data_IF_657665844635
#
_entry.id   IF_657665844635
#
_cell.length_a   1.000
_cell.length_b   1.000
_cell.length_c   1.000
_cell.angle_alpha   90.00
_cell.angle_beta   90.00
_cell.angle_gamma   90.00
#
_symmetry.space_group_name_H-M   'P 1'
#
loop_
_entity.id
_entity.type
_entity.pdbx_description
1 polymer ?
#
# COMPACT_ATOMS: atom_id res chain seq x y z
N UNK A 1 27.53 -11.02 19.58
CA UNK A 1 26.27 -10.67 18.58
C UNK A 1 26.11 -8.45 18.35
N UNK A 2 26.66 -8.27 17.33
CA UNK A 2 26.94 -6.87 17.04
C UNK A 2 25.72 -5.72 17.35
N UNK A 3 25.87 -4.91 18.00
CA UNK A 3 24.66 -3.83 17.97
C UNK A 3 24.86 -2.72 16.57
N UNK A 4 23.46 -2.66 16.35
CA UNK A 4 23.28 -1.84 15.37
C UNK A 4 23.72 -0.57 15.65
N UNK A 5 24.47 0.19 14.38
CA UNK A 5 24.94 1.49 14.92
C UNK A 5 23.93 2.43 14.69
N UNK A 6 23.78 3.80 15.64
CA UNK A 6 22.27 4.52 15.90
C UNK A 6 22.44 5.06 14.76
N UNK A 7 21.09 5.36 14.02
CA UNK A 7 20.68 6.04 12.78
C UNK A 7 20.85 7.39 13.10
N UNK A 8 21.97 8.24 12.47
CA UNK A 8 22.15 9.54 12.97
C UNK A 8 20.48 10.33 12.40
N UNK A 9 19.92 10.89 13.67
CA UNK A 9 18.76 11.69 13.67
C UNK A 9 18.99 13.11 13.46
N UNK A 10 19.57 13.56 12.30
CA UNK A 10 19.59 15.28 12.31
C UNK A 10 17.96 15.35 11.46
N UNK A 11 17.20 15.61 12.34
CA UNK A 11 15.68 16.23 11.82
C UNK A 11 15.66 16.57 10.41
N UNK A 12 15.19 15.73 9.32
CA UNK A 12 14.89 16.24 8.16
C UNK A 12 14.38 17.70 7.88
N UNK A 13 15.03 18.77 6.83
CA UNK A 13 13.94 19.75 6.57
C UNK A 13 12.97 19.05 6.05
N UNK A 14 12.01 19.95 6.74
CA UNK A 14 10.78 19.80 6.37
C UNK A 14 10.37 19.22 4.66
N UNK A 15 10.11 17.92 4.89
CA UNK A 15 9.72 17.41 3.00
C UNK A 15 8.70 18.20 2.44
N UNK A 16 8.78 18.77 1.21
CA UNK A 16 7.64 18.68 0.65
C UNK A 16 6.83 18.32 0.08
N UNK A 17 5.16 18.26 0.28
CA UNK A 17 4.39 17.29 -0.17
C UNK A 17 4.93 16.62 -1.42
N UNK A 18 4.72 14.81 -2.22
CA UNK A 18 4.85 14.96 -3.37
C UNK A 18 3.46 14.71 -4.12
N UNK A 19 3.65 15.00 -5.07
CA UNK A 19 2.37 15.83 -5.90
C UNK A 19 2.24 14.52 -6.96
N UNK A 20 0.94 14.62 -7.91
CA UNK A 20 1.38 13.96 -9.79
C UNK A 20 2.46 14.25 -10.59
N UNK A 21 2.73 16.21 -10.23
CA UNK A 21 3.48 16.98 -10.92
C UNK A 21 4.70 16.64 -10.30
N UNK A 22 5.25 16.07 -9.04
CA UNK A 22 6.91 15.52 -9.10
C UNK A 22 6.98 14.17 -9.41
N UNK A 23 5.67 13.56 -10.04
CA UNK A 23 5.69 12.48 -10.26
C UNK A 23 6.43 12.36 -12.08
N UNK A 24 5.48 13.65 -12.87
CA UNK A 24 6.27 13.81 -13.64
C UNK A 24 7.57 14.61 -14.00
N UNK A 25 7.79 15.33 -12.85
CA UNK A 25 9.44 15.66 -13.05
C UNK A 25 10.52 14.50 -12.77
N UNK A 26 9.87 13.87 -11.98
CA UNK A 26 10.96 12.49 -11.85
C UNK A 26 11.25 11.68 -12.90
N UNK A 27 10.36 11.32 -13.64
CA UNK A 27 10.45 10.87 -14.91
C UNK A 27 11.31 11.69 -15.65
N UNK A 28 10.62 12.88 -16.19
CA UNK A 28 11.57 13.89 -16.84
C UNK A 28 13.03 14.12 -16.33
N UNK A 29 13.28 13.83 -14.99
CA UNK A 29 14.72 13.90 -14.64
C UNK A 29 15.44 12.73 -14.53
N UNK A 30 14.79 11.35 -15.14
CA UNK A 30 15.04 10.10 -14.74
C UNK A 30 15.83 9.80 -13.41
N UNK A 31 14.96 9.78 -12.86
CA UNK A 31 14.75 10.03 -11.16
C UNK A 31 14.18 8.88 -10.57
N UNK A 32 14.02 7.80 -9.84
CA UNK A 32 13.38 6.70 -9.70
C UNK A 32 12.10 6.94 -8.76
N UNK A 33 10.81 6.46 -8.93
CA UNK A 33 9.62 7.20 -7.93
C UNK A 33 9.83 5.69 -7.28
N UNK A 34 9.85 5.90 -5.79
CA UNK A 34 9.40 4.71 -4.72
C UNK A 34 8.01 4.57 -4.10
N UNK A 35 7.61 3.19 -4.66
CA UNK A 35 6.16 3.17 -3.59
C UNK A 35 5.92 2.08 -3.20
N UNK A 36 5.19 1.97 -1.93
CA UNK A 36 4.86 0.84 -1.11
C UNK A 36 3.34 0.70 -0.44
N UNK A 37 3.07 -0.52 -0.65
CA UNK A 37 1.40 -0.39 0.09
C UNK A 37 1.52 -0.33 1.64
N UNK A 38 0.44 0.42 1.87
CA UNK A 38 0.22 0.42 3.65
C UNK A 38 -1.39 0.73 3.70
N UNK A 39 -1.92 0.19 5.54
CA UNK A 39 -2.97 -0.52 5.27
C UNK A 39 -3.29 0.77 6.71
N UNK A 40 -2.73 0.92 7.81
CA UNK A 40 -2.45 1.39 8.64
C UNK A 40 -2.03 2.85 9.36
N UNK A 41 -2.42 3.27 10.21
CA UNK A 41 -1.72 4.48 11.04
C UNK A 41 0.28 4.27 10.91
N UNK A 42 0.11 3.54 11.94
CA UNK A 42 1.82 3.65 12.48
C UNK A 42 2.58 3.25 10.65
N UNK A 43 1.85 2.33 10.33
CA UNK A 43 3.09 1.75 8.85
C UNK A 43 3.48 3.07 8.33
N UNK A 44 1.94 4.00 7.66
CA UNK A 44 2.28 5.01 6.80
C UNK A 44 2.92 6.04 7.28
N UNK A 45 2.82 5.68 8.58
CA UNK A 45 3.72 7.24 9.45
C UNK A 45 5.44 7.06 9.27
N UNK A 46 5.83 5.83 9.44
CA UNK A 46 7.06 5.14 9.27
C UNK A 46 7.30 5.34 7.55
N UNK A 47 6.79 4.74 7.12
CA UNK A 47 6.92 5.10 5.38
C UNK A 47 7.03 6.65 5.00
N UNK A 48 6.59 7.51 5.61
CA UNK A 48 6.02 8.93 5.31
C UNK A 48 8.23 9.34 6.27
N UNK A 49 7.68 8.79 6.89
CA UNK A 49 9.25 9.51 8.07
C UNK A 49 10.45 8.82 6.88
N UNK A 50 10.76 8.10 6.15
CA UNK A 50 11.69 7.59 5.54
C UNK A 50 11.66 8.49 4.29
N UNK A 51 10.80 8.89 4.20
CA UNK A 51 10.57 9.48 2.60
C UNK A 51 10.42 9.01 1.10
N UNK A 52 9.13 7.69 1.24
CA UNK A 52 8.76 7.09 0.46
C UNK A 52 7.76 8.21 -0.72
N UNK A 53 8.19 8.24 -1.99
CA UNK A 53 7.17 9.37 -2.71
C UNK A 53 5.93 8.98 -2.46
N UNK A 54 5.53 7.91 -2.52
CA UNK A 54 3.88 7.30 -2.65
C UNK A 54 3.52 6.30 -1.52
N UNK A 55 1.99 5.83 -1.46
CA UNK A 55 1.54 5.30 -0.39
C UNK A 55 0.25 5.01 -1.09
N UNK A 56 0.24 3.57 -1.33
CA UNK A 56 -0.73 2.98 -2.15
C UNK A 56 -1.83 2.06 -0.86
N UNK A 57 -2.57 2.58 -0.67
CA UNK A 57 -3.83 1.73 -0.48
C UNK A 57 -4.38 0.71 -1.03
N UNK A 58 -3.67 -0.27 -1.26
CA UNK A 58 -3.61 -1.25 -2.03
C UNK A 58 -4.85 -2.55 -1.66
N UNK A 59 -6.10 -2.48 -3.15
CA UNK A 59 -7.13 -4.03 -2.85
C UNK A 59 -6.52 -4.91 -2.15
N UNK A 60 -4.99 -5.13 -2.04
CA UNK A 60 -4.42 -6.67 -1.46
C UNK A 60 -4.61 -6.56 -0.25
N UNK A 61 -5.14 -6.06 0.57
CA UNK A 61 -5.02 -5.43 2.08
C UNK A 61 -6.13 -6.66 2.64
N UNK A 62 -7.10 -7.21 1.33
CA UNK A 62 -8.34 -8.19 1.06
C UNK A 62 -7.51 -9.40 1.34
N UNK A 63 -6.41 -9.83 1.28
CA UNK A 63 -5.15 -10.97 1.22
C UNK A 63 -4.49 -10.96 2.73
N UNK A 64 -3.77 -9.89 2.28
CA UNK A 64 -2.57 -9.50 3.69
C UNK A 64 -3.16 -9.02 4.96
N UNK A 65 -4.58 -8.37 5.04
CA UNK A 65 -4.63 -7.82 6.00
C UNK A 65 -6.02 -8.65 6.70
N UNK A 66 -6.98 -8.53 5.76
CA UNK A 66 -8.29 -9.28 6.00
C UNK A 66 -8.14 -10.74 5.70
N UNK A 67 -7.50 -11.63 5.27
CA UNK A 67 -7.31 -12.86 4.88
C UNK A 67 -7.85 -13.55 3.78
N UNK A 68 -9.11 -12.75 2.95
CA UNK A 68 -8.84 -13.33 1.91
C UNK A 68 -8.56 -14.08 1.20
N UNK A 69 -9.01 -14.81 0.46
CA UNK A 69 -7.95 -15.73 -0.91
C UNK A 69 -8.17 -14.91 -1.97
N UNK A 70 -8.75 -14.21 -2.18
CA UNK A 70 -8.37 -13.05 -3.50
C UNK A 70 -9.00 -11.51 -3.05
N UNK A 71 -8.73 -10.63 -3.90
CA UNK A 71 -8.84 -9.13 -4.16
C UNK A 71 -10.50 -8.92 -4.23
N UNK A 72 -11.00 -9.52 -4.66
CA UNK A 72 -12.63 -9.36 -5.07
C UNK A 72 -13.92 -9.44 -4.34
N UNK A 73 -13.68 -9.63 -2.71
CA UNK A 73 -14.44 -9.31 -1.31
C UNK A 73 -14.47 -7.77 -0.85
N UNK A 74 -13.26 -7.21 -1.34
CA UNK A 74 -13.01 -6.17 -0.52
C UNK A 74 -14.27 -5.15 -0.93
N UNK A 75 -14.59 -4.58 0.20
CA UNK A 75 -15.60 -3.17 0.23
C UNK A 75 -15.22 -1.88 -0.21
N UNK A 76 -16.05 -1.12 -0.77
CA UNK A 76 -15.52 0.22 -0.72
C UNK A 76 -15.41 0.92 0.97
N UNK A 77 -16.24 0.76 1.57
CA UNK A 77 -16.17 1.17 2.67
C UNK A 77 -14.74 0.24 3.69
N UNK A 78 -14.32 -0.68 3.11
CA UNK A 78 -13.40 -1.09 3.50
C UNK A 78 -12.21 -0.50 3.38
N UNK A 79 -12.23 -0.09 1.98
CA UNK A 79 -10.87 0.38 1.64
C UNK A 79 -11.07 1.95 2.87
N UNK A 80 -11.91 2.16 2.41
CA UNK A 80 -12.30 4.03 2.92
C UNK A 80 -11.56 3.79 4.39
N UNK A 81 -12.05 3.29 4.98
CA UNK A 81 -11.65 2.49 6.29
C UNK A 81 -10.35 2.49 6.75
N UNK A 82 -9.40 1.56 5.99
CA UNK A 82 -7.95 1.99 5.48
C UNK A 82 -7.30 2.75 5.03
N UNK A 83 -7.65 4.07 4.00
CA UNK A 83 -7.79 5.26 3.74
C UNK A 83 -7.73 5.54 4.93
N UNK A 84 -8.35 5.94 5.58
CA UNK A 84 -8.71 7.35 6.36
C UNK A 84 -7.67 7.28 7.91
N UNK A 85 -7.16 5.68 7.97
CA UNK A 85 -5.86 5.42 8.80
C UNK A 85 -4.99 6.01 8.13
N UNK A 86 -4.37 5.69 6.61
CA UNK A 86 -3.02 5.89 6.22
C UNK A 86 -2.83 7.55 5.75
N UNK A 87 -4.04 8.13 6.09
CA UNK A 87 -3.92 9.23 5.57
C UNK A 87 -3.63 10.34 6.84
N UNK A 88 -3.86 10.06 7.75
CA UNK A 88 -3.61 10.57 9.01
C UNK A 88 -1.97 10.22 9.47
N UNK A 89 -1.73 9.33 9.13
CA UNK A 89 -0.18 9.08 9.49
C UNK A 89 0.87 9.10 8.21
N UNK A 90 0.80 9.82 7.07
CA UNK A 90 1.26 10.41 6.10
C UNK A 90 1.21 11.84 5.41
N UNK A 91 2.12 12.71 5.60
CA UNK A 91 1.86 13.95 4.95
C UNK A 91 1.86 14.67 3.97
N UNK A 92 3.32 13.54 3.89
CA UNK A 92 4.72 14.06 2.74
C UNK A 92 4.48 13.20 1.21
N UNK A 93 4.28 12.11 0.87
CA UNK A 93 4.08 11.01 0.26
C UNK A 93 2.39 11.31 -0.44
N UNK A 94 2.37 11.11 -1.60
CA UNK A 94 1.41 11.09 -2.31
C UNK A 94 0.32 9.65 -2.07
N UNK A 95 -0.46 9.93 -1.79
CA UNK A 95 -1.56 8.99 -1.56
C UNK A 95 -2.30 8.52 -2.43
N UNK A 96 -2.32 7.55 -2.61
CA UNK A 96 -3.10 6.81 -3.81
C UNK A 96 -3.82 5.36 -2.99
N UNK A 97 -5.35 5.48 -3.27
CA UNK A 97 -6.56 4.74 -2.97
C UNK A 97 -6.42 3.72 -4.24
N UNK A 98 -6.69 2.33 -3.99
CA UNK A 98 -7.32 1.69 -5.11
C UNK A 98 -8.51 1.74 -4.47
N UNK A 99 -9.36 1.73 -5.84
CA UNK A 99 -11.02 1.39 -6.31
C UNK A 99 -11.30 0.09 -6.03
N UNK A 100 -12.01 -0.55 -5.62
CA UNK A 100 -12.00 -2.16 -5.41
C UNK A 100 -13.64 -2.75 -6.62
N UNK A 101 -13.01 -4.04 -6.48
CA UNK A 101 -13.90 -4.58 -7.33
C UNK A 101 -14.86 -4.33 -7.61
N UNK A 102 -15.89 -3.65 -8.71
CA UNK A 102 -17.60 -3.49 -8.93
C UNK A 102 -17.43 -2.01 -8.46
N UNK A 103 -16.42 -1.22 -7.88
CA UNK A 103 -16.69 0.24 -7.78
C UNK A 103 -16.39 1.21 -8.78
N UNK A 104 -15.95 0.43 -10.04
CA UNK A 104 -15.89 1.37 -11.40
C UNK A 104 -15.89 0.86 -12.39
N UNK A 105 -16.60 -0.44 -12.69
CA UNK A 105 -17.13 -1.10 -13.80
C UNK A 105 -18.63 -1.48 -13.95
N UNK A 106 -19.38 -0.67 -13.01
CA UNK A 106 -20.81 -0.54 -13.28
C UNK A 106 -21.12 0.31 -14.45
N UNK A 107 -21.13 1.42 -13.79
CA UNK A 107 -21.34 2.54 -14.90
C UNK A 107 -19.94 3.83 -14.75
N UNK A 108 -20.34 4.51 -15.48
CA UNK A 108 -19.28 5.74 -15.88
C UNK A 108 -19.12 6.55 -14.66
N UNK A 109 -20.78 7.34 -14.24
CA UNK A 109 -21.04 7.60 -13.32
C UNK A 109 -20.90 7.39 -11.67
N UNK A 110 -21.27 6.29 -11.65
CA UNK A 110 -20.61 5.37 -10.33
C UNK A 110 -19.21 5.08 -10.06
N UNK A 111 -18.60 4.89 -11.22
CA UNK A 111 -17.04 4.95 -11.28
C UNK A 111 -16.28 6.20 -11.01
N UNK A 112 -16.98 7.28 -11.06
CA UNK A 112 -16.87 9.00 -10.62
C UNK A 112 -17.06 9.21 -9.11
N UNK A 113 -17.75 8.97 -8.92
CA UNK A 113 -18.97 9.01 -7.75
C UNK A 113 -18.32 8.20 -6.25
N UNK A 114 -17.52 7.13 -7.10
CA UNK A 114 -16.76 6.45 -5.87
C UNK A 114 -15.08 6.73 -5.98
N UNK A 115 -15.03 7.22 -7.00
CA UNK A 115 -13.37 8.09 -7.03
C UNK A 115 -13.40 9.43 -6.45
N UNK A 116 -14.47 10.01 -6.13
CA UNK A 116 -14.85 10.93 -5.52
C UNK A 116 -14.79 10.79 -3.65
N UNK A 117 -15.41 9.73 -3.40
CA UNK A 117 -15.39 9.28 -2.20
C UNK A 117 -14.01 9.25 -1.29
N UNK A 118 -12.93 8.37 -2.73
CA UNK A 118 -11.51 8.58 -2.21
C UNK A 118 -11.09 9.80 -1.82
N UNK A 119 -11.00 10.76 -2.02
CA UNK A 119 -10.86 11.84 -2.31
C UNK A 119 -11.39 12.73 -0.50
N UNK A 120 -12.62 12.79 -0.51
CA UNK A 120 -13.70 13.47 0.11
C UNK A 120 -13.91 13.18 1.68
N UNK A 121 -13.61 11.29 1.63
CA UNK A 121 -13.93 10.72 3.05
C UNK A 121 -12.62 9.34 3.51
N UNK A 122 -11.76 9.31 2.24
CA UNK A 122 -10.76 8.60 2.64
C UNK A 122 -9.17 9.81 2.88
N UNK A 123 -9.58 11.10 1.89
CA UNK A 123 -8.48 11.53 2.62
C UNK A 123 -7.55 11.19 1.13
N UNK A 124 -7.63 10.78 0.58
CA UNK A 124 -6.30 10.71 -1.14
C UNK A 124 -6.25 11.92 -1.98
N UNK A 125 -4.87 11.33 -2.24
CA UNK A 125 -4.75 12.88 -3.73
C UNK A 125 -5.07 11.80 -4.78
N UNK A 126 -4.76 11.14 -4.53
CA UNK A 126 -5.22 10.11 -6.09
C UNK A 126 -6.01 8.87 -6.15
N UNK A 127 -6.87 8.48 -7.04
CA UNK A 127 -7.08 7.01 -7.37
C UNK A 127 -6.58 6.17 -7.83
N UNK A 128 -6.52 4.47 -7.96
CA UNK A 128 -6.12 3.45 -8.88
C UNK A 128 -6.99 2.71 -9.38
N UNK A 129 -6.96 2.30 -10.46
CA UNK A 129 -7.80 1.47 -11.26
C UNK A 129 -7.45 0.71 -12.09
N UNK A 130 -7.90 -1.05 -12.14
CA UNK A 130 -7.33 -1.26 -13.01
C UNK A 130 -7.69 -1.96 -14.53
N UNK A 131 -7.55 -2.08 -15.50
CA UNK A 131 -7.97 -2.11 -17.14
C UNK A 131 -7.41 -1.01 -17.66
N UNK A 132 -7.88 -1.53 -19.13
CA UNK A 132 -6.72 -1.11 -20.49
C UNK A 132 -8.25 0.04 -21.27
N UNK A 133 -8.04 -0.18 -22.63
CA UNK A 133 -8.95 0.91 -23.04
C UNK A 133 -10.47 0.77 -22.83
N UNK A 134 -11.27 -0.58 -21.84
CA UNK A 134 -12.59 -0.32 -21.36
C UNK A 134 -12.70 0.03 -20.18
N UNK A 135 -11.67 0.91 -19.67
CA UNK A 135 -11.72 1.73 -18.81
C UNK A 135 -11.55 3.41 -18.89
N UNK A 136 -11.18 3.31 -19.91
CA UNK A 136 -10.87 4.90 -20.66
C UNK A 136 -11.89 6.01 -20.64
N UNK A 137 -13.07 5.22 -20.65
CA UNK A 137 -14.41 6.09 -20.48
C UNK A 137 -14.54 7.02 -19.26
N UNK A 138 -14.38 5.53 -18.31
CA UNK A 138 -14.63 5.81 -16.66
C UNK A 138 -13.26 7.36 -16.11
N UNK A 139 -11.80 6.59 -16.94
CA UNK A 139 -10.90 7.38 -16.39
C UNK A 139 -11.19 8.70 -16.91
N UNK A 140 -11.40 8.89 -18.21
CA UNK A 140 -11.49 10.29 -18.51
C UNK A 140 -12.99 11.58 -17.70
N UNK A 141 -14.07 10.65 -17.64
CA UNK A 141 -15.12 11.02 -16.35
C UNK A 141 -14.01 11.45 -15.11
N UNK A 142 -13.65 10.34 -14.47
CA UNK A 142 -12.67 10.67 -12.86
C UNK A 142 -12.18 11.65 -13.27
N UNK A 143 -10.76 12.03 -14.42
CA UNK A 143 -10.09 13.03 -14.47
C UNK A 143 -10.87 14.20 -14.93
N UNK A 144 -12.01 14.46 -15.54
CA UNK A 144 -12.79 15.77 -15.74
C UNK A 144 -13.03 16.08 -15.23
N UNK A 145 -13.92 15.46 -13.61
CA UNK A 145 -13.87 15.61 -12.22
C UNK A 145 -12.78 16.47 -11.49
N UNK A 146 -11.60 16.43 -11.97
CA UNK A 146 -10.55 17.00 -10.89
C UNK A 146 -10.11 16.05 -10.12
N UNK A 147 -10.04 14.41 -10.42
CA UNK A 147 -9.53 13.27 -9.34
C UNK A 147 -8.39 13.11 -10.25
N UNK A 148 -7.14 12.85 -9.65
CA UNK A 148 -5.97 12.33 -10.57
C UNK A 148 -5.90 10.88 -10.38
N UNK A 149 -6.24 10.02 -11.45
CA UNK A 149 -6.22 8.73 -11.80
C UNK A 149 -4.82 8.01 -12.24
N UNK A 150 -4.32 6.59 -11.28
CA UNK A 150 -3.44 5.86 -11.56
C UNK A 150 -3.77 4.81 -12.73
N UNK A 151 -3.40 4.26 -13.46
CA UNK A 151 -3.58 3.02 -14.13
C UNK A 151 -2.85 1.97 -14.05
N UNK A 152 -3.59 0.93 -14.27
CA UNK A 152 -3.48 -0.47 -13.95
C UNK A 152 -3.05 -1.70 -15.14
N UNK A 153 -2.27 -1.88 -15.53
CA UNK A 153 -1.92 -2.74 -17.00
C UNK A 153 -1.16 -3.92 -16.55
N UNK A 154 -1.28 -4.94 -17.29
CA UNK A 154 -0.46 -6.36 -17.02
C UNK A 154 -1.48 -7.28 -16.47
N UNK A 155 -1.02 -8.27 -15.42
CA UNK A 155 -1.91 -8.79 -14.21
C UNK A 155 -2.63 -7.75 -13.56
N UNK A 156 -3.75 -8.21 -13.61
CA UNK A 156 -4.73 -7.50 -12.74
C UNK A 156 -5.41 -8.29 -11.99
N UNK A 157 -4.96 -8.18 -10.48
CA UNK A 157 -5.69 -9.30 -9.66
C UNK A 157 -7.26 -9.18 -9.67
N UNK A 158 -8.17 -8.31 -9.75
CA UNK A 158 -9.67 -8.20 -10.10
C UNK A 158 -10.29 -9.00 -11.22
N UNK A 159 -9.30 -9.70 -11.69
CA UNK A 159 -9.92 -10.16 -13.48
C UNK A 159 -9.07 -11.18 -13.52
N UNK A 160 -8.95 -11.70 -12.21
CA UNK A 160 -8.07 -13.21 -12.05
C UNK A 160 -8.80 -14.08 -12.39
N UNK A 161 -9.84 -14.30 -12.47
CA UNK A 161 -11.12 -15.19 -12.89
C UNK A 161 -11.49 -14.99 -14.39
N UNK A 162 -11.53 -14.10 -15.32
CA UNK A 162 -11.11 -13.53 -16.58
C UNK A 162 -9.53 -14.03 -16.93
N UNK A 163 -8.87 -13.84 -16.28
CA UNK A 163 -7.12 -14.05 -16.79
C UNK A 163 -6.81 -15.77 -16.61
N UNK A 164 -7.60 -16.90 -16.04
CA UNK A 164 -7.46 -17.82 -15.80
C UNK A 164 -6.30 -17.97 -14.31
N UNK A 165 -6.43 -17.18 -13.40
CA UNK A 165 -4.94 -17.55 -12.29
C UNK A 165 -4.27 -15.96 -12.55
N UNK A 166 -3.29 -15.93 -11.34
CA UNK A 166 -2.32 -15.06 -11.19
C UNK A 166 -0.82 -15.49 -12.77
N UNK A 167 -0.89 -15.26 -13.67
CA UNK A 167 -0.41 -15.23 -15.02
C UNK A 167 0.15 -13.75 -15.71
N UNK A 168 1.47 -13.86 -15.31
CA UNK A 168 2.43 -12.92 -16.27
C UNK A 168 1.77 -12.79 -17.79
N UNK A 169 1.94 -11.30 -17.88
CA UNK A 169 0.56 -10.65 -19.51
C UNK A 169 1.67 -10.31 -20.21
N UNK A 170 1.09 -10.01 -21.53
CA UNK A 170 2.14 -9.76 -22.60
C UNK A 170 3.10 -10.53 -23.28
N UNK A 171 3.31 -11.92 -22.67
CA UNK A 171 4.59 -12.74 -23.53
C UNK A 171 4.12 -13.16 -24.82
N UNK A 172 2.94 -13.01 -25.97
CA UNK A 172 2.97 -12.71 -26.70
C UNK A 172 3.28 -11.62 -27.94
N UNK A 173 3.72 -11.37 -28.87
CA UNK A 173 3.44 -10.42 -30.11
C UNK A 173 2.02 -9.55 -29.78
N UNK A 174 1.25 -10.56 -29.86
CA UNK A 174 0.03 -9.82 -29.75
C UNK A 174 -0.82 -9.52 -28.56
N UNK A 175 -0.37 -9.88 -27.40
CA UNK A 175 -0.87 -9.35 -26.14
C UNK A 175 0.39 -8.25 -25.86
N UNK A 176 1.27 -8.55 -26.15
CA UNK A 176 2.22 -7.39 -25.97
C UNK A 176 2.31 -5.64 -26.80
N UNK A 177 1.67 -5.74 -27.91
CA UNK A 177 0.93 -4.71 -29.12
C UNK A 177 -0.21 -4.17 -28.38
N UNK A 178 -0.85 -5.05 -27.96
CA UNK A 178 -2.23 -4.64 -27.01
C UNK A 178 -2.13 -3.74 -25.71
N UNK A 179 -1.16 -4.17 -24.80
CA UNK A 179 -0.94 -3.59 -23.65
C UNK A 179 0.09 -2.15 -23.98
N UNK A 180 0.91 -1.84 -24.86
CA UNK A 180 1.25 -1.17 -25.72
C UNK A 180 0.39 -0.15 -26.11
N UNK A 181 -0.48 -0.13 -26.74
CA UNK A 181 -1.65 0.57 -27.51
C UNK A 181 -2.30 0.88 -25.95
N UNK A 182 -2.90 -0.07 -24.97
CA UNK A 182 -4.03 0.69 -23.92
C UNK A 182 -2.81 1.54 -22.71
N UNK A 183 -1.55 1.03 -23.12
CA UNK A 183 -0.81 2.37 -21.69
C UNK A 183 -1.13 3.64 -22.81
N UNK A 184 -1.35 3.48 -24.02
CA UNK A 184 -1.02 5.14 -24.89
C UNK A 184 -2.58 5.69 -24.46
N UNK A 185 -3.56 4.74 -24.99
CA UNK A 185 -5.18 5.04 -24.57
C UNK A 185 -5.29 5.46 -23.08
N UNK A 186 -4.78 5.24 -21.78
CA UNK A 186 -5.03 5.22 -20.65
C UNK A 186 -3.94 6.66 -20.28
N UNK A 187 -3.31 7.06 -21.10
CA UNK A 187 -2.35 8.35 -20.69
C UNK A 187 -2.98 9.50 -21.34
N UNK A 188 -3.53 8.84 -23.04
CA UNK A 188 -4.68 9.82 -23.62
C UNK A 188 -6.06 9.99 -22.78
N UNK A 189 -6.67 9.27 -21.82
CA UNK A 189 -7.62 9.20 -21.20
C UNK A 189 -7.31 10.72 -19.77
N UNK A 190 -6.12 10.85 -19.44
CA UNK A 190 -5.71 11.87 -18.52
C UNK A 190 -5.12 11.18 -17.07
N UNK A 191 -4.86 9.60 -17.60
CA UNK A 191 -3.99 9.04 -16.69
C UNK A 191 -2.57 10.05 -15.89
N UNK A 192 -2.15 10.39 -14.98
CA UNK A 192 -0.46 10.70 -14.70
C UNK A 192 0.21 9.63 -14.03
N UNK A 193 0.13 8.48 -14.14
CA UNK A 193 1.44 7.49 -14.02
C UNK A 193 0.34 5.97 -14.56
N UNK A 194 0.71 4.52 -14.33
CA UNK A 194 0.43 3.28 -14.77
C UNK A 194 1.31 2.09 -13.96
N UNK A 195 0.29 1.89 -13.55
CA UNK A 195 1.10 0.19 -12.74
C UNK A 195 1.41 -0.72 -13.47
N UNK A 196 2.44 -1.33 -13.78
CA UNK A 196 2.72 -2.50 -14.61
C UNK A 196 3.50 -3.82 -13.60
N UNK A 197 2.34 -4.58 -13.88
CA UNK A 197 2.45 -5.82 -13.07
C UNK A 197 2.71 -7.08 -13.56
N UNK A 198 3.87 -7.58 -13.25
CA UNK A 198 3.84 -9.33 -13.91
C UNK A 198 4.18 -9.02 -15.71
N UNK A 199 4.85 -8.23 -16.11
CA UNK A 199 5.08 -8.08 -17.72
C UNK A 199 6.18 -7.89 -17.98
N UNK A 200 6.57 -8.62 -18.97
CA UNK A 200 7.74 -8.87 -19.22
C UNK A 200 8.84 -7.66 -19.41
N UNK A 201 10.16 -7.86 -18.32
CA UNK A 201 10.71 -6.28 -18.34
C UNK A 201 11.57 -5.83 -19.53
N UNK A 202 11.44 -6.40 -20.86
CA UNK A 202 11.86 -5.61 -22.35
C UNK A 202 10.63 -5.20 -22.46
N UNK A 203 9.10 -5.36 -22.54
CA UNK A 203 7.98 -5.01 -22.89
C UNK A 203 7.61 -3.85 -21.52
N UNK A 204 7.80 -3.94 -20.50
CA UNK A 204 7.54 -2.62 -19.44
C UNK A 204 8.10 -1.45 -20.14
N UNK A 205 9.71 -1.94 -20.33
CA UNK A 205 11.42 -1.03 -20.77
C UNK A 205 10.49 -0.17 -22.11
N UNK A 206 9.82 -1.24 -22.77
CA UNK A 206 8.96 -0.37 -24.26
C UNK A 206 7.90 0.61 -23.97
N UNK A 207 7.14 -0.03 -22.84
CA UNK A 207 5.76 0.87 -22.53
C UNK A 207 6.27 2.21 -22.17
N UNK A 208 7.22 1.97 -21.12
CA UNK A 208 8.03 3.32 -20.21
C UNK A 208 8.72 4.30 -21.73
N UNK A 209 9.08 4.06 -22.13
CA UNK A 209 9.76 4.74 -23.33
C UNK A 209 8.51 5.33 -24.26
N UNK A 210 7.24 4.66 -24.39
CA UNK A 210 6.46 5.25 -25.44
C UNK A 210 5.60 5.75 -24.67
N UNK A 211 5.42 6.36 -23.98
CA UNK A 211 4.32 7.46 -23.19
C UNK A 211 5.14 8.55 -22.09
N UNK A 212 4.42 9.46 -21.90
CA UNK A 212 5.15 10.29 -21.24
C UNK A 212 4.87 10.60 -19.66
N UNK A 213 3.71 9.42 -19.57
CA UNK A 213 3.65 9.48 -17.94
C UNK A 213 4.61 8.63 -17.04
N UNK A 214 5.04 8.70 -15.85
CA UNK A 214 5.34 8.11 -15.14
C UNK A 214 4.85 6.44 -14.96
N UNK A 215 5.66 4.94 -15.30
CA UNK A 215 5.29 3.59 -15.05
C UNK A 215 5.82 3.24 -13.73
N UNK A 216 5.05 2.92 -12.94
CA UNK A 216 5.44 1.97 -11.71
C UNK A 216 5.48 0.33 -11.59
N UNK A 217 6.33 -0.20 -11.67
CA UNK A 217 6.64 -1.41 -12.17
C UNK A 217 6.34 -2.46 -10.51
N UNK A 218 5.83 -3.56 -10.66
CA UNK A 218 5.50 -4.68 -9.98
C UNK A 218 6.06 -6.21 -10.34
N UNK A 219 6.87 -6.64 -10.55
CA UNK A 219 7.12 -7.75 -11.42
C UNK A 219 7.32 -7.43 -12.67
N UNK A 220 8.12 -6.30 -13.02
CA UNK A 220 8.01 -5.53 -14.50
C UNK A 220 9.18 -5.55 -14.89
N UNK A 221 10.20 -5.82 -14.17
CA UNK A 221 11.71 -5.35 -14.00
C UNK A 221 12.03 -3.87 -14.09
N UNK A 222 13.71 -3.36 -13.97
CA UNK A 222 13.55 -2.23 -13.73
C UNK A 222 13.95 -1.28 -14.65
N UNK A 223 12.87 -1.46 -16.08
CA UNK A 223 13.06 -0.54 -17.01
C UNK A 223 11.60 0.84 -16.45
N UNK A 224 10.96 0.53 -15.65
CA UNK A 224 10.04 1.49 -15.21
C UNK A 224 10.57 2.54 -14.56
N UNK A 225 10.02 3.40 -14.15
CA UNK A 225 10.28 4.75 -13.87
C UNK A 225 9.82 4.60 -12.46
N UNK A 226 9.30 3.58 -11.89
CA UNK A 226 9.67 3.36 -10.30
C UNK A 226 9.40 1.93 -9.98
N UNK A 227 9.36 1.56 -9.01
CA UNK A 227 8.60 0.76 -8.61
C UNK A 227 7.97 0.64 -7.30
N UNK A 228 6.72 -0.33 -7.02
CA UNK A 228 5.90 -1.22 -5.81
C UNK A 228 6.09 -2.09 -5.68
N UNK A 229 6.28 -2.26 -3.77
CA UNK A 229 5.83 -3.61 -3.59
C UNK A 229 4.57 -3.44 -2.18
N UNK A 230 3.99 -4.78 -2.30
CA UNK A 230 3.42 -4.62 -1.54
C UNK A 230 3.86 -5.23 0.02
N UNK A 231 3.85 -4.18 1.07
CA UNK A 231 4.65 -4.37 2.32
C UNK A 231 4.53 -5.44 2.82
N UNK A 232 3.91 -5.93 3.10
CA UNK A 232 3.16 -7.51 4.07
C UNK A 232 3.98 -8.46 3.64
N UNK A 233 4.84 -8.35 1.82
CA UNK A 233 5.16 -9.47 1.54
C UNK A 233 6.86 -9.09 1.33
N UNK A 234 6.98 -7.47 1.45
CA UNK A 234 8.48 -7.08 1.77
C UNK A 234 9.28 -7.58 2.78
N UNK A 235 8.03 -7.36 4.35
CA UNK A 235 8.71 -7.29 5.35
C UNK A 235 8.02 -8.82 5.82
N UNK A 236 7.88 -9.46 4.86
CA UNK A 236 7.67 -10.86 5.17
C UNK A 236 6.80 -11.18 6.35
N UNK A 237 4.86 -10.21 6.56
CA UNK A 237 4.52 -10.44 7.73
C UNK A 237 3.20 -11.89 7.17
N UNK A 238 3.31 -11.47 5.41
CA UNK A 238 2.19 -12.65 5.15
C UNK A 238 3.46 -14.19 4.77
N UNK A 239 2.85 -15.05 5.00
CA UNK A 239 3.79 -16.00 4.81
C UNK A 239 2.59 -17.17 4.17
N UNK A 240 1.68 -17.26 3.89
CA UNK A 240 0.91 -18.16 2.44
C UNK A 240 1.47 -17.81 1.21
N UNK A 241 2.27 -16.65 0.54
CA UNK A 241 2.81 -17.12 -0.56
C UNK A 241 3.01 -15.97 -0.56
N UNK A 242 4.60 -15.99 -1.28
CA UNK A 242 5.21 -14.81 -2.03
C UNK A 242 5.59 -15.21 -3.06
N UNK A 243 4.94 -13.63 -4.38
CA UNK A 243 5.57 -13.96 -5.85
C UNK A 243 7.11 -13.89 -5.78
N UNK A 244 7.68 -14.66 -6.78
CA UNK A 244 8.68 -14.77 -7.29
C UNK A 244 9.84 -13.00 -7.32
N UNK A 245 9.02 -12.00 -7.38
CA UNK A 245 9.18 -10.89 -7.78
C UNK A 245 9.68 -9.93 -6.27
N UNK A 246 9.25 -10.93 -5.51
CA UNK A 246 9.72 -9.93 -4.34
C UNK A 246 10.95 -10.12 -3.51
N UNK A 247 11.47 -8.81 -3.22
CA UNK A 247 13.03 -8.93 -2.18
C UNK A 247 12.04 -8.74 -0.94
N UNK A 248 12.83 -9.56 -0.22
CA UNK A 248 12.31 -9.50 1.27
C UNK A 248 13.11 -8.76 1.83
N UNK A 249 12.83 -7.52 2.62
CA UNK A 249 14.02 -7.01 3.50
C UNK A 249 13.91 -7.56 4.80
N UNK A 250 12.91 -7.72 5.43
CA UNK A 250 12.67 -8.21 7.01
C UNK A 250 12.19 -9.44 6.82
N UNK A 251 12.25 -10.67 8.19
CA UNK A 251 11.00 -11.13 8.39
C UNK A 251 10.44 -10.78 9.38
N UNK A 252 9.57 -10.37 9.52
CA UNK A 252 8.68 -9.70 10.85
C UNK A 252 8.10 -10.86 11.51
N UNK A 253 7.57 -11.92 10.59
CA UNK A 253 6.72 -12.74 10.95
C UNK A 253 7.09 -13.91 11.61
N UNK A 254 8.33 -13.76 11.69
CA UNK A 254 9.35 -14.42 13.09
C UNK A 254 9.62 -13.94 14.10
N UNK A 255 9.79 -13.19 13.78
CA UNK A 255 9.84 -12.19 14.76
C UNK A 255 8.76 -11.56 15.89
N UNK A 256 7.49 -11.86 15.06
CA UNK A 256 6.50 -11.69 15.64
C UNK A 256 6.49 -12.66 16.96
N UNK A 257 6.09 -14.12 15.96
CA UNK A 257 6.27 -14.85 16.81
C UNK A 257 7.44 -15.78 18.17
N UNK A 258 8.79 -15.20 17.93
CA UNK A 258 9.43 -14.87 19.17
C UNK A 258 8.89 -13.84 20.26
N UNK A 259 8.76 -12.66 19.57
CA UNK A 259 8.17 -11.81 20.71
C UNK A 259 7.15 -12.11 21.66
N UNK A 260 6.13 -13.00 20.78
CA UNK A 260 4.40 -13.68 21.54
C UNK A 260 5.02 -14.73 22.32
N UNK A 261 6.13 -15.59 22.04
CA UNK A 261 5.99 -16.89 22.98
C UNK A 261 6.96 -16.06 24.06
N UNK A 262 7.93 -15.43 23.60
CA UNK A 262 8.87 -14.79 25.15
C UNK A 262 7.58 -14.09 26.06
N UNK A 263 6.48 -13.35 25.66
CA UNK A 263 5.83 -12.78 26.26
C UNK A 263 5.32 -14.07 26.85
N UNK A 264 4.54 -14.94 26.48
CA UNK A 264 4.09 -16.29 26.65
C UNK A 264 4.76 -16.91 28.19
N UNK A 265 6.19 -17.09 27.74
CA UNK A 265 6.70 -17.74 29.27
C UNK A 265 7.26 -17.40 30.07
N UNK A 266 6.80 -15.34 29.95
CA UNK A 266 7.32 -14.60 31.00
C UNK A 266 6.32 -14.45 31.95
N UNK A 267 4.96 -14.32 31.23
CA UNK A 267 3.63 -14.29 32.37
C UNK A 267 3.66 -15.80 32.46
N UNK A 268 3.72 -16.91 32.14
CA UNK A 268 3.82 -18.36 32.88
C UNK A 268 4.74 -18.27 33.79
N UNK A 269 5.90 -17.87 34.10
CA UNK A 269 7.40 -17.78 34.64
C UNK A 269 7.20 -17.01 35.70
N UNK A 270 6.04 -15.58 35.40
CA UNK A 270 6.03 -14.48 36.64
C UNK A 270 7.34 -13.39 36.34
N UNK A 271 8.28 -13.82 35.37
CA UNK A 271 9.02 -12.63 35.14
C UNK A 271 8.42 -11.57 34.50
N UNK A 272 7.34 -11.33 34.32
CA UNK A 272 6.18 -10.19 33.72
C UNK A 272 5.21 -10.35 34.20
N UNK A 273 4.26 -9.00 35.03
CA UNK A 273 5.10 -7.94 35.22
C UNK A 273 6.05 -7.83 36.25
N UNK A 274 7.56 -7.39 35.39
CA UNK A 274 8.69 -6.74 37.05
C UNK A 274 7.89 -5.83 37.72
N UNK A 275 8.64 -5.44 38.79
CA UNK A 275 8.55 -4.05 39.66
C UNK A 275 8.28 -2.94 38.86
N UNK A 276 8.88 -2.76 38.01
CA UNK A 276 9.38 -1.42 36.87
C UNK A 276 7.80 -0.99 35.98
N UNK A 277 7.22 -2.55 35.78
CA UNK A 277 5.97 -3.10 35.40
C UNK A 277 4.44 -2.63 36.42
N UNK A 278 4.85 -2.28 37.60
CA UNK A 278 3.54 -2.24 38.52
C UNK A 278 3.44 -0.85 39.15
N UNK A 279 2.13 -0.76 39.37
CA UNK A 279 1.96 0.65 40.13
C UNK A 279 1.98 0.14 41.32
N UNK A 280 2.53 0.95 42.69
CA UNK A 280 2.70 0.96 44.07
C UNK A 280 1.92 1.51 44.71
N UNK A 281 1.10 1.05 45.67
CA UNK A 281 0.19 2.49 46.55
C UNK A 281 0.67 2.09 48.02
N UNK A 282 0.60 3.60 48.29
CA UNK A 282 0.84 4.22 49.93
C UNK A 282 1.38 3.68 50.55
N UNK A 283 2.30 2.93 51.33
CA UNK A 283 2.45 2.11 52.71
C UNK A 283 1.39 2.51 54.24
N UNK A 284 0.98 3.83 53.38
CA UNK A 284 -0.20 4.30 54.97
C UNK A 284 -1.69 3.88 54.09
N UNK A 285 -1.97 3.68 53.46
CA UNK A 285 -2.90 3.71 52.55
C UNK A 285 -3.08 2.41 52.53
N UNK A 286 -1.80 1.51 52.11
CA UNK A 286 -2.31 0.28 52.65
C UNK A 286 -2.70 -0.75 53.73
N UNK A 287 -2.25 0.26 54.81
CA UNK A 287 -2.22 -0.50 56.29
C UNK A 287 -3.53 0.19 56.52
N UNK A 288 -4.07 1.20 56.29
CA UNK A 288 -5.46 1.68 56.08
C UNK A 288 -7.04 1.09 56.12
N UNK A 289 -6.15 0.35 54.13
CA UNK A 289 -7.39 -0.66 54.00
C UNK A 289 -7.20 -1.69 54.30
N UNK A 290 -6.15 -1.98 54.92
CA UNK A 290 -6.36 -3.35 55.53
C UNK A 290 -7.00 -3.60 57.24
N UNK A 291 -6.86 -2.21 57.49
CA UNK A 291 -8.23 -2.08 58.92
C UNK A 291 -9.27 -1.83 58.90
N UNK A 292 -9.65 -1.32 57.60
CA UNK A 292 -11.00 -1.13 57.43
C UNK A 292 -11.77 -2.57 56.81
N UNK A 293 -10.84 -3.44 56.49
CA UNK A 293 -11.81 -4.95 55.84
C UNK A 293 -11.79 -5.38 56.95
N UNK A 294 -11.00 -5.70 57.95
CA UNK A 294 -10.40 -6.50 58.98
C UNK A 294 -11.53 -6.16 59.87
N UNK A 295 -12.43 -5.27 59.72
CA UNK A 295 -13.53 -4.55 60.97
C UNK A 295 -14.70 -5.00 60.15
N UNK A 296 -14.63 -5.38 58.78
CA UNK A 296 -16.53 -5.94 58.39
C UNK A 296 -16.45 -7.21 58.96
N UNK A 297 -15.67 -8.24 59.29
CA UNK A 297 -15.64 -9.49 59.54
C UNK A 297 -15.72 -9.91 61.05
#
# INVERSE_FOLDING_TARGET
MSTPAPVSTSAPAARKKVTTLTFRQKKERREPITMLTAYDYPTAMAMDKVGVDSILVGDSLAMVVLGYDNTLPVTMEEMLHHCRAVSRGAKTALLVGDMPFMSYQVSVEEATRNAGRFLQQGSMDAVKLEGGRERAEAIRSITGAGIPVMGHLGLTPQSVHQLGGFRAQGKTAVAAKRLVEDAVILEEAGCFSIVLESVPARLAELISSRISIPTIGIGAGAGCDGQVLVTHDLLSLFDRFTPKFVKKYANFHLEMQRAFADYIEDVETKRFPAPEHTVEMDDTEWDTLLKEIDHKH
#
